data_IF_694994287193
#
_entry.id   IF_694994287193
#
_cell.length_a   1.000
_cell.length_b   1.000
_cell.length_c   1.000
_cell.angle_alpha   90.00
_cell.angle_beta   90.00
_cell.angle_gamma   90.00
#
_symmetry.space_group_name_H-M   'P 1'
#
loop_
_entity.id
_entity.type
_entity.pdbx_description
1 polymer ?
#
# COMPACT_ATOMS: atom_id res chain seq x y z
N UNK A 1 -21.50 26.02 -16.00
CA UNK A 1 -22.23 24.99 -16.68
C UNK A 1 -22.33 23.91 -16.12
N UNK A 2 -22.93 23.10 -17.06
CA UNK A 2 -23.50 21.86 -16.38
C UNK A 2 -22.62 20.62 -16.95
N UNK A 3 -21.13 20.93 -17.53
CA UNK A 3 -20.53 20.02 -18.08
C UNK A 3 -18.97 20.04 -17.07
N UNK A 4 -19.28 21.39 -16.54
CA UNK A 4 -18.11 21.81 -15.82
C UNK A 4 -18.45 21.45 -14.19
N UNK A 5 -19.63 21.62 -14.02
CA UNK A 5 -19.49 21.53 -12.69
C UNK A 5 -18.94 20.18 -11.71
N UNK A 6 -18.80 20.13 -10.45
CA UNK A 6 -18.53 19.10 -10.25
C UNK A 6 -18.73 19.34 -8.18
N UNK A 7 -19.90 18.48 -8.53
CA UNK A 7 -20.40 18.55 -6.93
C UNK A 7 -19.46 17.16 -6.05
N UNK A 8 -20.54 16.31 -5.07
CA UNK A 8 -19.55 15.54 -4.84
C UNK A 8 -19.40 14.14 -6.06
N UNK A 9 -18.26 13.67 -5.41
CA UNK A 9 -18.27 12.78 -6.96
C UNK A 9 -18.06 11.52 -6.14
N UNK A 10 -18.18 10.48 -7.06
CA UNK A 10 -18.12 9.17 -6.79
C UNK A 10 -17.20 8.79 -5.48
N UNK A 11 -17.25 8.09 -4.30
CA UNK A 11 -16.68 7.95 -3.59
C UNK A 11 -15.14 7.06 -3.92
N UNK A 12 -15.69 6.66 -5.18
CA UNK A 12 -14.05 5.92 -5.62
C UNK A 12 -13.26 6.72 -6.28
N UNK A 13 -13.90 7.59 -7.21
CA UNK A 13 -12.98 8.65 -7.91
C UNK A 13 -14.09 8.60 -9.26
N UNK A 14 -14.31 9.68 -10.07
CA UNK A 14 -14.06 9.56 -11.30
C UNK A 14 -13.93 8.79 -12.05
N UNK A 15 -14.87 7.86 -13.12
CA UNK A 15 -14.21 7.31 -14.23
C UNK A 15 -13.10 7.37 -15.16
N UNK A 16 -13.25 9.27 -15.88
CA UNK A 16 -12.20 9.22 -16.36
C UNK A 16 -10.94 9.14 -16.03
N UNK A 17 -10.72 9.57 -14.66
CA UNK A 17 -9.20 9.71 -13.97
C UNK A 17 -8.98 7.47 -13.95
N UNK A 18 -10.03 7.18 -13.24
CA UNK A 18 -9.97 5.39 -12.97
C UNK A 18 -9.41 4.61 -14.21
N UNK A 19 -10.50 5.33 -15.63
CA UNK A 19 -9.66 4.39 -16.46
C UNK A 19 -8.32 5.21 -17.22
N UNK A 20 -7.99 6.40 -17.07
CA UNK A 20 -6.77 6.57 -17.49
C UNK A 20 -5.47 6.10 -16.04
N UNK A 21 -5.54 5.84 -15.39
CA UNK A 21 -4.55 5.37 -14.67
C UNK A 21 -4.69 3.54 -14.88
N UNK A 22 -5.41 3.18 -15.36
CA UNK A 22 -5.52 1.46 -15.36
C UNK A 22 -5.00 1.77 -17.05
N UNK A 23 -5.22 2.73 -18.06
CA UNK A 23 -4.71 2.77 -19.16
C UNK A 23 -3.08 2.85 -19.71
N UNK A 24 -2.60 4.09 -18.51
CA UNK A 24 -1.78 4.32 -18.25
C UNK A 24 -0.41 3.88 -17.29
N UNK A 25 -1.24 3.68 -16.30
CA UNK A 25 -0.22 2.80 -15.53
C UNK A 25 0.20 1.78 -15.29
N UNK A 26 -0.35 0.76 -15.70
CA UNK A 26 -0.75 -0.74 -15.26
C UNK A 26 -0.84 -1.64 -16.83
N UNK A 27 -1.49 -1.00 -17.88
CA UNK A 27 -1.82 -2.11 -19.07
C UNK A 27 -0.46 -1.95 -19.60
N UNK A 28 0.46 -0.74 -20.01
CA UNK A 28 1.91 -1.35 -20.59
C UNK A 28 3.01 -2.15 -20.02
N UNK A 29 1.99 -2.44 -18.34
CA UNK A 29 2.59 -3.32 -17.87
C UNK A 29 2.33 -4.52 -17.79
N UNK A 30 1.53 -4.95 -18.17
CA UNK A 30 0.65 -6.18 -18.87
C UNK A 30 -0.34 -6.69 -17.16
N UNK A 31 -0.17 -5.62 -16.77
CA UNK A 31 -1.16 -5.74 -15.48
C UNK A 31 -2.47 -5.24 -15.91
N UNK A 32 -3.75 -5.79 -15.50
CA UNK A 32 -5.24 -5.91 -15.92
C UNK A 32 -5.89 -5.91 -14.40
N UNK A 33 -6.66 -4.49 -14.64
CA UNK A 33 -7.61 -4.05 -13.03
C UNK A 33 -8.83 -3.63 -14.11
N UNK A 34 -10.20 -4.14 -13.18
CA UNK A 34 -11.31 -3.65 -13.36
C UNK A 34 -11.43 -2.31 -12.78
N UNK A 35 -11.93 -1.15 -13.54
CA UNK A 35 -12.73 -0.02 -12.38
C UNK A 35 -12.53 0.21 -11.08
N UNK A 36 -13.05 -1.11 -10.94
CA UNK A 36 -13.59 -0.97 -8.76
C UNK A 36 -12.29 -1.72 -8.06
N UNK A 37 -11.46 -1.77 -8.72
CA UNK A 37 -10.11 -2.22 -8.05
C UNK A 37 -8.72 -0.57 -7.88
N UNK A 38 -9.58 0.24 -8.42
CA UNK A 38 -8.81 1.77 -8.20
C UNK A 38 -9.64 2.41 -7.26
N UNK A 39 -9.42 3.22 -6.36
CA UNK A 39 -9.62 4.36 -5.64
C UNK A 39 -8.67 4.95 -5.85
N UNK A 40 -9.41 6.12 -5.98
CA UNK A 40 -8.79 7.68 -6.30
C UNK A 40 -8.87 8.26 -4.59
N UNK A 41 -8.21 9.10 -4.57
CA UNK A 41 -8.08 9.81 -2.58
C UNK A 41 -7.18 10.94 -2.80
N UNK A 42 -7.32 11.26 -1.63
CA UNK A 42 -6.31 12.92 -1.46
C UNK A 42 -4.84 12.28 -0.81
N UNK A 43 -4.48 11.28 -1.26
CA UNK A 43 -2.91 11.24 -1.39
C UNK A 43 -2.60 9.97 -0.25
N UNK A 44 -1.39 9.01 -1.06
CA UNK A 44 -1.14 8.07 -0.53
C UNK A 44 -0.86 7.89 0.96
N UNK A 45 -0.52 9.21 1.71
CA UNK A 45 -0.61 9.02 3.13
C UNK A 45 -2.12 9.26 3.84
N UNK A 46 -3.07 9.20 3.42
CA UNK A 46 -4.26 9.27 3.81
C UNK A 46 -4.57 7.99 3.93
N UNK A 47 -4.53 7.30 3.00
CA UNK A 47 -4.89 5.66 2.70
C UNK A 47 -4.07 4.85 3.84
N UNK A 48 -2.93 4.97 3.49
CA UNK A 48 -1.91 4.44 4.80
C UNK A 48 -1.86 4.08 5.85
N UNK A 49 -2.76 5.38 6.47
CA UNK A 49 -3.63 5.15 7.51
C UNK A 49 -4.84 4.33 7.86
N UNK A 50 -5.11 4.95 6.62
CA UNK A 50 -6.85 4.77 6.44
C UNK A 50 -7.19 3.09 6.90
N UNK A 51 -6.57 2.18 6.32
CA UNK A 51 -6.32 0.97 5.63
C UNK A 51 -6.60 0.46 7.21
N UNK A 52 -6.00 1.12 8.69
CA UNK A 52 -5.57 0.88 9.30
C UNK A 52 -7.42 0.44 10.15
N UNK A 53 -8.41 1.20 9.38
CA UNK A 53 -9.74 0.73 9.83
C UNK A 53 -10.74 -0.49 9.46
N UNK A 54 -10.19 -1.02 8.74
CA UNK A 54 -10.47 -2.47 8.07
C UNK A 54 -9.63 -3.88 8.52
N UNK A 55 -8.84 -3.67 9.19
CA UNK A 55 -7.41 -4.55 9.86
C UNK A 55 -7.66 -4.85 11.23
N UNK A 56 -7.58 -5.89 12.06
CA UNK A 56 -7.88 -5.99 13.29
C UNK A 56 -6.45 -5.06 14.56
N UNK A 57 -7.15 -5.17 15.57
CA UNK A 57 -5.87 -4.05 16.43
C UNK A 57 -4.75 -5.27 17.13
N UNK A 58 -5.27 -6.60 16.86
CA UNK A 58 -4.27 -7.84 17.40
C UNK A 58 -2.78 -8.40 16.60
N UNK A 59 -3.09 -7.74 14.69
CA UNK A 59 -2.31 -7.97 13.83
C UNK A 59 -1.18 -7.43 13.92
N UNK A 60 -0.07 -8.31 13.67
CA UNK A 60 1.42 -8.26 14.00
C UNK A 60 1.87 -7.12 12.58
N UNK A 61 2.52 -6.53 12.80
CA UNK A 61 3.19 -5.31 12.06
C UNK A 61 4.91 -5.35 11.64
N UNK A 62 5.55 -5.41 10.60
CA UNK A 62 6.53 -5.29 9.64
C UNK A 62 6.66 -4.11 9.39
N UNK A 63 7.97 -3.68 9.52
CA UNK A 63 8.17 -2.26 9.06
C UNK A 63 10.05 -2.12 8.60
N UNK A 64 10.63 -1.93 7.42
CA UNK A 64 12.06 -1.80 7.38
C UNK A 64 12.22 -0.59 8.05
N UNK A 65 13.97 -1.11 8.44
CA UNK A 65 14.41 0.62 9.39
C UNK A 65 15.44 0.90 8.79
N UNK A 66 15.90 2.47 8.40
CA UNK A 66 14.52 3.56 8.16
C UNK A 66 13.25 3.37 7.50
N UNK A 67 11.99 3.90 7.77
CA UNK A 67 11.29 3.84 7.13
C UNK A 67 10.19 5.54 7.45
N UNK A 68 9.19 5.37 6.45
CA UNK A 68 8.36 6.74 6.62
C UNK A 68 7.38 6.52 7.83
N UNK A 69 8.04 7.71 8.99
CA UNK A 69 7.43 7.10 10.15
C UNK A 69 5.71 6.73 10.49
N UNK A 70 5.04 7.42 8.84
CA UNK A 70 3.48 7.40 9.41
C UNK A 70 2.90 6.07 9.45
N UNK A 71 4.10 5.10 8.81
CA UNK A 71 3.36 3.37 9.13
C UNK A 71 3.24 3.11 10.90
N UNK A 72 3.93 3.38 11.13
CA UNK A 72 4.33 3.06 12.79
C UNK A 72 3.37 4.10 13.35
N UNK A 73 3.22 5.21 13.30
CA UNK A 73 2.24 6.43 13.85
C UNK A 73 0.93 6.00 13.49
N UNK A 74 0.62 5.47 12.40
CA UNK A 74 -0.54 5.18 12.13
C UNK A 74 -1.23 3.58 13.09
N UNK A 75 -0.29 3.14 13.02
CA UNK A 75 -0.49 1.52 13.63
C UNK A 75 -0.51 1.69 15.28
N UNK A 76 0.36 3.03 15.89
CA UNK A 76 0.39 3.17 17.32
C UNK A 76 -1.19 3.59 17.43
N UNK A 77 -1.93 4.84 16.14
CA UNK A 77 -2.90 5.77 16.26
C UNK A 77 -3.90 4.34 16.33
N UNK A 78 -3.65 3.44 15.98
CA UNK A 78 -4.92 2.12 15.70
C UNK A 78 -4.74 0.99 16.77
N UNK A 79 -3.85 1.40 17.88
CA UNK A 79 -3.74 0.61 18.88
C UNK A 79 -2.77 -0.86 18.54
N UNK A 80 -2.30 -0.87 17.17
CA UNK A 80 -1.46 -2.14 16.99
C UNK A 80 -0.02 -2.67 17.19
N UNK A 81 0.78 -1.25 18.02
CA UNK A 81 2.07 -0.65 17.87
C UNK A 81 1.85 -1.40 19.16
N UNK A 82 1.33 -2.05 20.31
CA UNK A 82 1.71 -2.48 21.53
C UNK A 82 2.66 -1.87 22.44
N UNK A 83 3.54 -1.54 23.39
CA UNK A 83 3.77 -0.68 24.25
C UNK A 83 5.63 -0.19 23.62
N UNK A 84 5.36 1.40 24.07
CA UNK A 84 6.67 1.82 23.57
C UNK A 84 7.92 1.20 24.55
N UNK A 85 8.85 0.36 24.05
CA UNK A 85 9.61 0.21 24.71
C UNK A 85 11.19 1.21 25.39
N UNK A 86 11.99 0.60 26.09
CA UNK A 86 12.97 1.70 26.59
C UNK A 86 13.88 1.98 25.46
N UNK A 87 13.81 1.29 23.88
CA UNK A 87 14.81 1.50 23.16
C UNK A 87 14.47 2.38 22.04
N UNK A 88 13.37 2.70 22.13
CA UNK A 88 12.32 3.35 21.56
C UNK A 88 11.03 2.57 20.25
N UNK A 89 11.61 1.64 20.76
CA UNK A 89 10.65 0.75 19.56
C UNK A 89 9.64 0.31 20.13
N UNK A 90 8.40 -0.11 19.41
CA UNK A 90 6.92 -0.72 19.61
C UNK A 90 7.39 -2.80 19.74
N UNK A 91 6.85 -2.76 20.92
CA UNK A 91 6.61 -4.31 20.88
C UNK A 91 6.11 -5.42 20.16
N UNK A 92 4.88 -4.86 19.43
CA UNK A 92 4.49 -5.40 18.54
C UNK A 92 4.67 -5.42 16.99
N UNK A 93 5.89 -4.20 16.61
CA UNK A 93 6.23 -4.08 15.58
C UNK A 93 7.88 -4.68 15.05
N UNK A 94 7.82 -5.96 14.11
CA UNK A 94 8.90 -6.50 13.86
C UNK A 94 9.95 -4.99 12.99
N UNK A 95 11.14 -4.48 13.38
CA UNK A 95 11.58 -3.66 12.73
C UNK A 95 12.49 -4.52 11.77
N UNK A 96 13.14 -4.55 10.26
CA UNK A 96 13.83 -5.49 9.35
C UNK A 96 14.78 -4.15 9.15
N UNK A 97 15.75 -4.02 10.15
CA UNK A 97 17.31 -3.43 9.41
C UNK A 97 17.64 -3.28 7.92
N UNK A 98 17.65 -2.21 7.80
CA UNK A 98 17.91 -1.76 6.13
C UNK A 98 19.49 -1.08 6.18
N UNK A 99 20.48 -1.59 6.11
CA UNK A 99 21.84 -0.69 6.45
C UNK A 99 22.73 -0.97 5.55
N UNK A 100 23.99 -0.29 5.57
CA UNK A 100 25.46 -0.49 4.53
C UNK A 100 25.64 -2.35 4.34
N UNK A 101 25.75 -2.64 5.09
CA UNK A 101 25.96 -4.03 5.39
C UNK A 101 25.43 -5.16 4.77
N UNK A 102 23.31 -4.83 4.20
CA UNK A 102 22.86 -5.81 3.49
C UNK A 102 22.08 -4.62 2.42
N UNK A 103 23.34 -3.99 1.90
CA UNK A 103 22.75 -3.05 0.85
C UNK A 103 21.31 -2.59 0.99
N UNK A 104 20.98 -2.23 2.00
CA UNK A 104 19.71 -2.14 2.40
C UNK A 104 18.40 -2.34 1.97
N UNK A 105 19.13 -3.85 1.81
CA UNK A 105 18.04 -4.64 1.68
C UNK A 105 17.27 -5.81 2.73
N UNK A 106 16.11 -5.54 3.11
CA UNK A 106 15.36 -6.27 4.20
C UNK A 106 15.82 -7.45 4.38
N UNK A 107 15.63 -8.29 5.36
CA UNK A 107 16.02 -10.06 5.27
C UNK A 107 14.48 -10.61 5.35
N UNK A 108 14.12 -11.51 5.19
CA UNK A 108 12.40 -11.95 5.09
C UNK A 108 12.58 -12.61 6.41
N UNK A 109 11.56 -12.19 7.32
CA UNK A 109 11.40 -12.76 8.68
C UNK A 109 11.31 -14.08 8.48
N UNK A 110 12.11 -14.93 9.40
CA UNK A 110 11.65 -16.15 10.36
C UNK A 110 10.36 -16.11 10.71
N UNK A 111 9.15 -15.32 11.43
CA UNK A 111 8.27 -15.56 11.64
C UNK A 111 7.36 -15.08 10.98
N UNK A 112 6.07 -15.67 11.10
CA UNK A 112 4.85 -15.00 10.38
C UNK A 112 4.49 -13.31 11.05
N UNK A 113 4.26 -12.72 9.95
CA UNK A 113 4.26 -10.94 9.82
C UNK A 113 2.86 -10.81 10.10
N UNK A 114 1.57 -10.60 10.12
CA UNK A 114 0.00 -10.31 9.61
C UNK A 114 0.25 -9.22 8.56
N UNK A 115 1.10 -7.68 8.50
CA UNK A 115 1.09 -6.98 7.91
C UNK A 115 2.15 -6.10 8.10
N UNK A 116 2.74 -6.18 6.53
CA UNK A 116 4.10 -5.86 6.35
C UNK A 116 4.39 -4.27 5.32
N UNK A 117 4.39 -3.62 5.68
CA UNK A 117 4.79 -2.15 4.90
C UNK A 117 6.48 -2.13 4.25
N UNK A 118 6.15 -2.05 2.88
CA UNK A 118 6.97 -2.18 1.90
C UNK A 118 6.98 -0.64 1.18
N UNK A 119 7.71 0.05 1.29
CA UNK A 119 8.28 1.29 0.71
C UNK A 119 9.23 1.69 -0.67
N UNK A 120 8.63 1.77 -2.06
CA UNK A 120 9.88 1.23 -2.55
C UNK A 120 9.63 1.90 -4.13
N UNK A 121 10.13 3.50 -4.57
CA UNK A 121 11.85 3.25 -3.74
C UNK A 121 11.30 4.13 -2.38
N UNK A 122 12.47 3.76 -1.38
CA UNK A 122 12.35 4.38 -0.03
C UNK A 122 12.15 5.06 0.32
N UNK A 123 11.45 5.61 1.24
CA UNK A 123 11.90 6.67 2.05
C UNK A 123 12.03 6.71 3.34
N UNK A 124 13.47 6.87 3.74
CA UNK A 124 14.14 8.39 3.29
C UNK A 124 15.48 7.57 2.53
N UNK A 125 16.03 6.41 2.26
CA UNK A 125 16.87 5.57 1.57
C UNK A 125 17.07 6.14 0.25
N UNK A 126 15.96 6.04 -0.47
CA UNK A 126 16.05 6.19 -1.79
C UNK A 126 16.09 4.74 -2.47
N UNK A 127 16.43 3.58 -1.65
CA UNK A 127 17.17 2.46 -2.18
C UNK A 127 15.31 1.75 -3.12
N UNK A 128 15.92 0.87 -3.73
CA UNK A 128 14.47 -0.14 -4.29
C UNK A 128 14.59 -1.41 -4.34
N UNK A 129 14.17 -2.01 -4.59
CA UNK A 129 14.53 -3.76 -4.82
C UNK A 129 14.40 -4.22 -6.24
N UNK A 130 14.58 -4.88 -7.17
CA UNK A 130 14.58 -5.87 -8.43
C UNK A 130 13.50 -6.66 -8.12
N UNK A 131 12.78 -7.51 -9.26
CA UNK A 131 11.92 -7.88 -9.55
C UNK A 131 12.08 -9.95 -8.77
N UNK A 132 13.43 -10.13 -8.55
CA UNK A 132 13.52 -11.05 -7.81
C UNK A 132 13.53 -10.67 -6.47
N UNK A 133 13.84 -10.00 -6.03
CA UNK A 133 14.03 -9.47 -4.55
C UNK A 133 12.16 -9.30 -3.73
N UNK A 134 11.47 -8.34 -4.98
CA UNK A 134 10.52 -8.16 -4.47
C UNK A 134 9.54 -9.39 -4.34
N UNK A 135 10.19 -10.54 -5.20
CA UNK A 135 9.18 -11.31 -5.34
C UNK A 135 9.48 -12.41 -4.43
N UNK A 136 10.46 -12.85 -3.43
CA UNK A 136 10.78 -12.98 -2.27
C UNK A 136 10.14 -12.58 -0.99
N UNK A 137 9.38 -11.51 -1.42
CA UNK A 137 8.10 -11.00 -0.39
C UNK A 137 6.55 -11.04 -1.00
N UNK A 138 6.70 -11.33 -1.64
CA UNK A 138 4.94 -11.96 -2.30
C UNK A 138 5.26 -12.98 -1.94
N UNK A 139 5.91 -14.30 -2.55
CA UNK A 139 6.33 -15.87 -1.92
C UNK A 139 6.00 -15.96 -0.46
N UNK A 140 6.62 -14.87 0.41
CA UNK A 140 6.53 -14.79 1.76
C UNK A 140 4.94 -14.37 2.20
N UNK A 141 4.69 -13.57 1.67
CA UNK A 141 3.59 -13.24 1.80
C UNK A 141 2.22 -14.16 1.85
N UNK A 142 2.24 -15.15 0.43
CA UNK A 142 1.64 -15.94 0.40
C UNK A 142 1.78 -17.33 1.36
N UNK A 143 2.89 -17.66 1.42
CA UNK A 143 3.16 -18.49 2.25
C UNK A 143 2.41 -18.56 3.73
N UNK A 144 2.49 -17.30 4.20
CA UNK A 144 2.31 -17.17 5.70
C UNK A 144 0.71 -16.32 5.51
N UNK A 145 -0.07 -15.82 5.17
CA UNK A 145 -1.04 -15.21 4.57
C UNK A 145 -0.71 -13.83 5.45
N UNK A 146 -0.15 -13.37 4.87
CA UNK A 146 0.60 -11.64 5.46
C UNK A 146 -0.08 -10.63 4.17
N UNK A 147 -0.49 -9.55 5.12
CA UNK A 147 -0.99 -8.68 3.84
C UNK A 147 0.37 -7.26 3.49
N UNK A 148 0.72 -7.38 2.40
CA UNK A 148 1.39 -6.07 2.15
C UNK A 148 1.01 -5.17 1.63
N UNK A 149 1.57 -4.01 2.24
CA UNK A 149 1.11 -2.33 1.99
C UNK A 149 1.98 -1.79 1.36
N UNK A 150 1.93 -2.22 0.37
CA UNK A 150 3.48 -1.28 -1.11
C UNK A 150 3.18 -0.10 -1.34
N UNK A 151 3.91 1.24 -0.98
CA UNK A 151 4.27 2.30 -1.12
C UNK A 151 4.81 2.51 -1.92
N UNK A 152 4.28 3.03 -3.44
CA UNK A 152 5.01 3.46 -4.38
C UNK A 152 5.25 4.70 -4.53
N UNK A 153 4.79 5.62 -4.11
CA UNK A 153 4.79 7.16 -4.06
C UNK A 153 5.81 7.95 -5.17
N UNK A 154 6.98 6.97 -4.99
CA UNK A 154 8.42 7.65 -5.57
C UNK A 154 8.52 6.60 -7.16
N UNK A 155 7.56 6.00 -7.69
CA UNK A 155 8.25 5.35 -9.14
C UNK A 155 8.18 6.14 -9.80
N UNK A 156 7.96 6.87 -9.85
CA UNK A 156 7.83 7.61 -11.32
C UNK A 156 9.33 8.22 -11.04
N UNK A 157 10.22 8.02 -10.37
CA UNK A 157 12.17 8.49 -10.13
C UNK A 157 12.47 6.87 -10.19
N UNK A 158 12.22 6.04 -11.21
CA UNK A 158 12.72 4.58 -11.26
C UNK A 158 12.82 4.78 -12.69
N UNK A 159 14.61 4.22 -12.69
CA UNK A 159 15.26 4.33 -14.14
C UNK A 159 15.62 3.14 -14.34
N UNK A 160 16.03 2.18 -13.73
CA UNK A 160 16.69 1.07 -14.12
C UNK A 160 14.89 -0.22 -14.62
N UNK A 161 15.33 -0.38 -15.79
CA UNK A 161 14.75 -1.77 -16.19
C UNK A 161 14.65 -3.21 -14.94
N UNK A 162 15.36 -3.22 -14.29
CA UNK A 162 15.01 -4.67 -13.43
C UNK A 162 14.08 -4.18 -12.08
N UNK A 163 14.17 -3.47 -11.70
CA UNK A 163 13.18 -2.09 -10.53
C UNK A 163 11.59 -2.35 -10.91
N UNK A 164 10.81 -2.68 -10.41
CA UNK A 164 9.62 -3.07 -10.98
C UNK A 164 8.82 -1.43 -10.69
N UNK A 165 7.81 -1.42 -11.18
CA UNK A 165 7.09 -0.05 -11.15
C UNK A 165 5.82 -0.02 -9.96
N UNK A 166 5.64 -1.13 -10.15
CA UNK A 166 4.65 -1.76 -9.45
C UNK A 166 4.65 -2.96 -8.52
N UNK A 167 3.99 -3.36 -7.62
CA UNK A 167 3.85 -4.98 -6.54
C UNK A 167 3.35 -5.83 -8.17
N UNK A 168 2.15 -5.33 -8.73
CA UNK A 168 1.78 -6.14 -9.25
C UNK A 168 2.52 -6.69 -10.51
N UNK A 169 3.73 -6.34 -11.30
CA UNK A 169 4.56 -7.33 -12.23
C UNK A 169 4.95 -8.53 -11.56
N UNK A 170 4.43 -8.50 -9.69
CA UNK A 170 5.43 -9.55 -9.48
C UNK A 170 4.44 -10.82 -9.29
N UNK A 171 4.47 -11.97 -10.02
CA UNK A 171 3.39 -12.67 -10.13
C UNK A 171 2.59 -13.27 -8.49
N UNK A 172 1.47 -13.23 -8.50
CA UNK A 172 0.86 -13.65 -7.38
C UNK A 172 0.38 -12.37 -6.43
N UNK A 173 0.65 -11.11 -6.52
CA UNK A 173 1.11 -10.08 -5.73
C UNK A 173 -0.42 -9.67 -5.45
N UNK A 174 -1.39 -10.09 -6.75
CA UNK A 174 -2.94 -9.27 -6.60
C UNK A 174 -3.30 -10.26 -5.35
N UNK A 175 -2.83 -11.51 -5.21
CA UNK A 175 -3.37 -12.06 -3.54
C UNK A 175 -3.14 -11.78 -2.17
N UNK A 176 -1.63 -11.03 -2.65
CA UNK A 176 -1.42 -10.69 -0.86
C UNK A 176 -1.08 -9.10 -0.69
N UNK A 177 -1.38 -8.28 -1.62
CA UNK A 177 -1.01 -6.96 -1.81
C UNK A 177 -2.04 -6.06 -1.67
N UNK A 178 -2.02 -4.58 -1.21
CA UNK A 178 -2.55 -3.67 -1.34
C UNK A 178 -1.42 -2.34 -1.71
N UNK A 179 -1.58 -1.79 -3.21
CA UNK A 179 -0.71 -0.91 -3.49
C UNK A 179 -1.17 0.56 -3.28
N UNK A 180 -0.13 1.30 -2.57
CA UNK A 180 -0.76 3.18 -2.62
C UNK A 180 0.30 3.82 -3.36
N UNK A 181 -0.44 4.65 -4.05
CA UNK A 181 0.23 5.89 -5.59
C UNK A 181 -0.27 7.02 -4.89
N UNK A 182 0.53 8.35 -5.56
CA UNK A 182 0.77 9.35 -5.20
C UNK A 182 1.09 10.01 -6.65
N UNK A 183 0.17 11.49 -6.90
CA UNK A 183 0.65 12.45 -7.74
C UNK A 183 1.49 13.53 -6.92
N UNK A 184 1.65 13.39 -5.61
CA UNK A 184 2.03 14.44 -4.90
C UNK A 184 3.83 14.67 -5.35
N UNK A 185 4.74 13.76 -5.75
CA UNK A 185 5.43 13.44 -6.43
C UNK A 185 5.65 13.96 -8.31
N UNK A 186 5.36 12.99 -8.51
CA UNK A 186 5.14 12.47 -10.44
C UNK A 186 4.35 13.98 -10.66
N UNK A 187 3.58 14.53 -10.09
CA UNK A 187 2.81 15.70 -10.96
C UNK A 187 3.16 17.03 -9.92
N UNK A 188 3.93 16.62 -9.17
CA UNK A 188 4.04 17.99 -7.90
C UNK A 188 3.02 18.53 -7.15
N UNK A 189 1.91 17.55 -7.02
CA UNK A 189 0.82 17.83 -6.29
C UNK A 189 0.43 17.97 -4.82
N UNK A 190 1.84 18.32 -4.03
CA UNK A 190 2.03 17.97 -2.68
C UNK A 190 0.80 18.76 -2.22
N UNK A 191 0.34 20.39 -2.82
CA UNK A 191 -0.69 20.93 -2.22
C UNK A 191 -2.15 20.62 -2.55
N UNK A 192 -2.31 19.86 -3.31
CA UNK A 192 -3.68 19.72 -4.70
C UNK A 192 -4.41 18.59 -3.78
N UNK A 193 -3.23 17.69 -3.40
CA UNK A 193 -3.92 16.28 -2.73
C UNK A 193 -4.56 15.06 -3.59
N UNK A 194 -3.84 14.68 -4.28
CA UNK A 194 -4.64 13.39 -5.33
C UNK A 194 -3.43 12.18 -5.09
N UNK A 195 -3.96 10.93 -5.03
CA UNK A 195 -3.45 9.84 -5.30
C UNK A 195 -4.46 8.84 -5.50
N UNK A 196 -4.18 7.77 -5.55
CA UNK A 196 -4.83 6.29 -5.67
C UNK A 196 -4.33 5.11 -4.95
N UNK A 197 -5.29 4.42 -4.02
CA UNK A 197 -5.30 2.94 -3.91
C UNK A 197 -5.81 1.81 -4.66
N UNK A 198 -4.77 0.69 -4.97
CA UNK A 198 -5.27 0.04 -5.45
C UNK A 198 -5.48 -1.34 -4.45
N UNK A 199 -6.71 -2.08 -4.79
CA UNK A 199 -7.18 -3.32 -4.08
C UNK A 199 -7.64 -4.29 -4.57
N UNK A 200 -6.82 -5.35 -4.92
CA UNK A 200 -7.70 -5.91 -5.87
C UNK A 200 -8.61 -6.61 -5.77
N UNK A 201 -10.01 -7.52 -6.56
CA UNK A 201 -10.62 -8.27 -6.05
C UNK A 201 -10.30 -9.95 -5.78
N UNK A 202 -9.01 -10.37 -6.21
CA UNK A 202 -8.30 -11.52 -5.49
C UNK A 202 -7.62 -11.43 -4.29
N UNK A 203 -7.29 -10.05 -3.79
CA UNK A 203 -7.33 -10.14 -2.32
C UNK A 203 -8.36 -10.84 -1.67
N UNK A 204 -8.15 -11.60 -0.03
CA UNK A 204 -8.90 -11.80 0.75
C UNK A 204 -7.94 -11.50 2.06
N UNK A 205 -9.07 -11.73 3.07
CA UNK A 205 -7.94 -11.95 4.32
C UNK A 205 -9.54 -12.58 5.11
N UNK A 206 -8.89 -13.41 5.97
CA UNK A 206 -9.39 -13.99 7.11
C UNK A 206 -10.16 -13.40 8.28
N UNK A 207 -11.37 -13.76 8.49
CA UNK A 207 -12.31 -13.20 9.71
C UNK A 207 -11.92 -14.14 10.87
N UNK A 208 -12.59 -13.30 12.06
CA UNK A 208 -12.06 -14.68 13.18
C UNK A 208 -12.82 -15.62 12.95
N UNK A 209 -13.50 -15.96 12.46
CA UNK A 209 -14.24 -17.24 12.54
C UNK A 209 -13.58 -18.01 10.96
N UNK A 210 -12.51 -17.51 10.73
CA UNK A 210 -11.53 -18.52 9.88
C UNK A 210 -12.02 -18.37 8.31
N UNK A 211 -13.38 -17.38 7.71
CA UNK A 211 -13.91 -17.34 6.90
C UNK A 211 -13.24 -16.16 6.01
N UNK A 212 -13.39 -16.36 4.73
CA UNK A 212 -12.15 -15.46 3.79
C UNK A 212 -13.26 -14.31 3.46
N UNK A 213 -13.13 -13.48 3.43
CA UNK A 213 -13.29 -11.98 2.57
C UNK A 213 -12.54 -11.27 2.09
N UNK A 214 -13.32 -10.84 0.86
CA UNK A 214 -12.85 -9.89 -0.02
C UNK A 214 -12.56 -9.11 0.12
N UNK A 215 -11.26 -8.29 0.35
CA UNK A 215 -10.80 -6.69 0.98
C UNK A 215 -11.22 -5.86 0.49
N UNK A 216 -11.11 -5.50 -0.66
CA UNK A 216 -11.88 -5.13 -1.93
C UNK A 216 -13.19 -4.32 -1.49
N UNK A 217 -14.02 -5.32 -0.69
CA UNK A 217 -15.42 -4.97 -0.40
C UNK A 217 -15.24 -4.62 0.59
N UNK A 218 -14.43 -4.98 1.52
CA UNK A 218 -14.11 -4.13 3.26
C UNK A 218 -13.51 -2.59 2.58
N UNK A 219 -12.46 -2.20 2.00
CA UNK A 219 -12.51 -0.82 1.45
C UNK A 219 -12.86 -0.40 0.74
N UNK A 220 -14.23 -0.42 -0.07
CA UNK A 220 -15.58 0.37 -0.70
C UNK A 220 -16.33 0.56 0.05
N UNK A 221 -16.51 -0.57 1.25
CA UNK A 221 -17.47 0.29 2.49
C UNK A 221 -16.98 1.09 3.31
N UNK A 222 -15.52 1.01 3.35
CA UNK A 222 -15.28 1.92 4.94
C UNK A 222 -14.88 3.44 3.53
N UNK A 223 -14.87 3.38 2.61
CA UNK A 223 -14.66 4.63 1.83
C UNK A 223 -15.82 5.85 1.15
N UNK A 224 -16.91 4.40 1.22
CA UNK A 224 -18.20 4.83 1.21
C UNK A 224 -19.03 5.62 2.27
N UNK A 225 -17.73 5.31 3.70
CA UNK A 225 -18.89 5.83 5.23
C UNK A 225 -17.76 6.94 5.73
N UNK A 226 -16.50 7.23 4.99
CA UNK A 226 -15.51 8.09 6.01
C UNK A 226 -15.09 8.83 4.49
N UNK A 227 -15.22 9.09 3.38
CA UNK A 227 -14.60 8.91 2.29
C UNK A 227 -15.38 9.95 1.54
N UNK A 228 -15.68 11.10 0.57
CA UNK A 228 -16.44 12.09 0.12
C UNK A 228 -15.88 12.15 -1.72
N UNK A 229 -14.94 11.19 -1.49
CA UNK A 229 -14.02 11.40 -3.05
C UNK A 229 -13.67 12.69 -3.24
N UNK A 230 -12.25 12.74 -3.94
CA UNK A 230 -11.74 13.98 -4.17
C UNK A 230 -12.16 14.75 -5.63
N UNK A 231 -12.01 15.48 -5.67
CA UNK A 231 -12.64 16.97 -6.70
C UNK A 231 -12.05 17.06 -7.64
#
# INVERSE_FOLDING_TARGET
>A
DVRTFRGYGPEQGYDFLIEAIIKHDYLPRGIHFGPTEIFVNDGAKSDTGNIGDILRHDNSVGVTDPIYPVYIDSNVMCGRAGVLEGNGQWSNVTYMPCTAENDFIPEIPDKRIDIVYLCYPNNPTGTTLTKPELKKWVDYALANDTLILFDAAYEAFIREDDVPHSIYEIKGAKKCAIEFRSFSKTAGFTGVRCGYTVVPKELTAATLEGERIPLNKLWNRRQCTKFNGTS
#
